data_IF_892124085790
#
_entry.id   IF_892124085790
#
_cell.length_a   1.000
_cell.length_b   1.000
_cell.length_c   1.000
_cell.angle_alpha   90.00
_cell.angle_beta   90.00
_cell.angle_gamma   90.00
#
_symmetry.space_group_name_H-M   'P 1'
#
loop_
_entity.id
_entity.type
_entity.pdbx_description
1 polymer ?
#
# COMPACT_ATOMS: atom_id res chain seq x y z
N UNK A 1 7.37 14.92 38.09
CA UNK A 1 8.27 14.19 37.48
C UNK A 1 8.14 12.75 36.47
N UNK A 2 7.33 12.92 35.73
CA UNK A 2 7.14 11.70 34.40
C UNK A 2 8.44 10.62 34.19
N UNK A 3 8.57 9.66 34.53
CA UNK A 3 9.46 8.86 33.82
C UNK A 3 9.19 8.70 32.53
N UNK A 4 9.50 9.33 31.56
CA UNK A 4 9.45 9.10 30.38
C UNK A 4 10.40 7.65 30.13
N UNK A 5 9.52 6.64 30.15
CA UNK A 5 9.60 5.64 29.58
C UNK A 5 9.58 5.28 27.87
N UNK A 6 11.21 5.39 27.62
CA UNK A 6 11.69 5.28 26.25
C UNK A 6 11.15 3.98 25.97
N UNK A 7 10.30 4.32 25.22
CA UNK A 7 9.28 3.58 24.61
C UNK A 7 10.03 2.59 23.04
N UNK A 8 10.48 2.01 23.61
CA UNK A 8 11.37 0.73 22.55
C UNK A 8 10.51 0.17 21.91
N UNK A 9 10.38 0.45 20.07
CA UNK A 9 9.57 -0.35 19.43
C UNK A 9 10.32 -2.01 18.88
N UNK A 10 9.63 -2.91 18.75
CA UNK A 10 10.65 -3.88 18.73
C UNK A 10 9.99 -4.42 17.71
N UNK A 11 11.36 -4.80 16.84
CA UNK A 11 11.31 -5.43 15.33
C UNK A 11 10.62 -6.55 15.55
N UNK A 12 10.23 -6.81 14.75
CA UNK A 12 9.37 -7.89 14.33
C UNK A 12 9.82 -8.40 13.25
N UNK A 13 9.73 -9.95 12.99
CA UNK A 13 9.65 -11.17 12.02
C UNK A 13 8.00 -11.42 11.66
N UNK A 14 8.20 -11.01 9.90
CA UNK A 14 6.74 -11.34 9.61
C UNK A 14 6.76 -12.47 8.26
N UNK A 15 6.49 -13.75 8.76
CA UNK A 15 6.41 -14.20 7.27
C UNK A 15 5.49 -14.40 6.27
N UNK A 16 6.36 -14.01 4.92
CA UNK A 16 5.21 -13.52 4.27
C UNK A 16 5.34 -14.62 2.61
N UNK A 17 4.15 -14.79 1.62
CA UNK A 17 4.68 -15.79 0.67
C UNK A 17 4.84 -14.91 -0.70
N UNK A 18 6.02 -15.92 -0.87
CA UNK A 18 6.93 -14.81 -1.99
C UNK A 18 6.58 -15.63 -3.42
N UNK A 19 6.37 -14.73 -4.27
CA UNK A 19 6.11 -14.78 -5.76
C UNK A 19 6.67 -14.28 -6.26
N UNK A 20 6.68 -15.29 -7.90
CA UNK A 20 7.10 -14.32 -8.97
C UNK A 20 6.35 -13.70 -9.72
N UNK A 21 6.93 -12.25 -9.94
CA UNK A 21 6.08 -11.22 -9.89
C UNK A 21 6.08 -10.76 -11.57
N UNK A 22 6.32 -12.07 -12.55
CA UNK A 22 5.79 -11.81 -13.65
C UNK A 22 4.46 -12.60 -13.79
N UNK A 23 3.74 -12.14 -14.45
CA UNK A 23 2.33 -12.78 -14.87
C UNK A 23 2.67 -14.04 -15.96
N UNK A 24 2.31 -14.75 -15.29
CA UNK A 24 2.47 -16.48 -16.54
C UNK A 24 0.94 -16.91 -16.79
N UNK A 25 0.75 -17.23 -18.29
CA UNK A 25 -0.39 -17.62 -18.59
C UNK A 25 -0.83 -18.97 -18.56
N UNK A 26 -1.87 -19.51 -18.43
CA UNK A 26 -2.20 -20.62 -18.09
C UNK A 26 -1.34 -21.66 -19.17
N UNK A 27 -0.80 -21.83 -20.47
CA UNK A 27 -0.76 -22.42 -21.55
C UNK A 27 0.78 -23.12 -20.75
N UNK A 28 1.67 -21.66 -20.24
CA UNK A 28 2.82 -21.69 -20.12
C UNK A 28 3.17 -22.02 -18.73
N UNK A 29 2.15 -22.47 -17.86
CA UNK A 29 1.78 -22.70 -16.20
C UNK A 29 3.35 -23.26 -15.86
N UNK A 30 4.06 -22.65 -14.76
CA UNK A 30 5.52 -23.47 -14.46
C UNK A 30 5.28 -24.58 -13.66
N UNK A 31 5.67 -25.66 -13.36
CA UNK A 31 5.19 -26.68 -11.95
C UNK A 31 5.34 -25.51 -11.09
N UNK A 32 4.25 -25.20 -10.08
CA UNK A 32 4.60 -24.51 -9.06
C UNK A 32 3.37 -24.59 -7.98
N UNK A 33 3.89 -24.42 -6.96
CA UNK A 33 2.81 -24.75 -5.79
C UNK A 33 1.50 -24.46 -5.70
N UNK A 34 1.10 -22.96 -6.09
CA UNK A 34 0.49 -22.46 -6.36
C UNK A 34 0.67 -20.84 -6.88
N UNK A 35 -0.76 -20.14 -6.82
CA UNK A 35 -0.80 -19.10 -8.13
C UNK A 35 -1.84 -18.17 -7.41
N UNK A 36 -1.02 -16.97 -7.17
CA UNK A 36 -2.33 -15.29 -7.21
C UNK A 36 -2.92 -15.10 -8.74
N UNK A 37 -4.05 -15.38 -8.55
CA UNK A 37 -4.94 -14.83 -10.02
C UNK A 37 -5.90 -13.48 -9.78
N UNK A 38 -5.42 -12.50 -10.29
CA UNK A 38 -6.10 -11.00 -10.34
C UNK A 38 -7.17 -11.29 -11.02
N UNK A 39 -8.10 -11.30 -10.47
CA UNK A 39 -9.79 -11.28 -10.51
C UNK A 39 -9.90 -9.92 -11.61
N UNK A 40 -11.06 -9.14 -12.02
CA UNK A 40 -11.45 -8.72 -13.10
C UNK A 40 -10.75 -7.13 -12.38
N UNK A 41 -10.91 -6.42 -12.77
CA UNK A 41 -10.53 -4.60 -12.30
C UNK A 41 -11.78 -4.27 -11.41
N UNK A 42 -13.09 -4.56 -12.06
CA UNK A 42 -14.26 -4.14 -11.25
C UNK A 42 -14.76 -5.05 -9.74
N UNK A 43 -14.13 -6.23 -9.48
CA UNK A 43 -14.45 -6.92 -8.19
C UNK A 43 -13.59 -5.93 -7.08
N UNK A 44 -14.32 -6.21 -6.11
CA UNK A 44 -14.34 -5.86 -4.68
C UNK A 44 -12.73 -5.73 -4.25
N UNK A 45 -12.07 -4.44 -4.09
CA UNK A 45 -10.47 -4.53 -3.94
C UNK A 45 -9.78 -5.41 -2.63
N UNK A 46 -10.90 -5.99 -1.73
CA UNK A 46 -10.03 -6.89 -0.96
C UNK A 46 -10.44 -8.60 -1.79
N UNK A 47 -11.23 -8.57 -2.81
CA UNK A 47 -11.36 -9.56 -3.58
C UNK A 47 -10.84 -9.88 -5.00
N UNK A 48 -9.80 -8.86 -4.89
CA UNK A 48 -8.97 -8.85 -6.37
C UNK A 48 -8.14 -9.92 -6.79
N UNK A 49 -8.02 -10.83 -5.15
CA UNK A 49 -6.60 -11.83 -5.46
C UNK A 49 -7.53 -13.19 -5.21
N UNK A 50 -7.73 -14.15 -6.38
CA UNK A 50 -7.99 -15.75 -5.77
C UNK A 50 -6.48 -16.07 -5.86
N UNK A 51 -7.01 -17.16 -4.52
CA UNK A 51 -5.08 -17.99 -4.52
C UNK A 51 -5.93 -19.70 -4.73
N UNK A 52 -4.71 -20.20 -5.43
CA UNK A 52 -5.30 -21.71 -6.33
C UNK A 52 -3.90 -22.03 -5.92
N UNK A 53 -4.01 -23.39 -4.93
CA UNK A 53 -2.96 -24.16 -4.56
C UNK A 53 -3.29 -25.41 -5.49
N UNK A 54 -2.91 -26.49 -5.50
CA UNK A 54 -2.52 -28.00 -5.71
C UNK A 54 -3.07 -28.64 -4.82
N UNK A 55 -3.79 -29.29 -4.91
CA UNK A 55 -4.57 -30.03 -3.51
C UNK A 55 -3.68 -30.63 -2.54
N UNK A 56 -2.83 -31.05 -2.71
CA UNK A 56 -1.55 -31.51 -1.79
C UNK A 56 -0.58 -30.69 -1.23
N UNK A 57 -0.72 -29.89 -1.18
CA UNK A 57 -0.57 -28.36 -0.53
C UNK A 57 -1.53 -27.37 0.87
N UNK A 58 -2.56 -28.09 0.50
CA UNK A 58 -3.64 -27.24 0.88
C UNK A 58 -4.11 -27.57 2.93
N UNK A 59 -3.67 -28.48 3.14
CA UNK A 59 -3.56 -28.43 4.67
C UNK A 59 -2.38 -27.57 5.14
N UNK A 60 -1.41 -27.53 4.02
CA UNK A 60 0.47 -26.68 4.77
C UNK A 60 0.22 -25.36 4.65
N UNK A 61 -0.73 -25.11 3.44
CA UNK A 61 -1.07 -23.73 3.47
C UNK A 61 -2.20 -23.30 4.34
N UNK A 62 -3.24 -24.08 4.94
CA UNK A 62 -4.00 -23.52 6.06
C UNK A 62 -3.05 -23.55 7.36
N UNK A 63 -2.67 -24.14 7.70
CA UNK A 63 -1.30 -24.37 8.77
C UNK A 63 -0.83 -23.24 9.22
N UNK A 64 -0.26 -22.63 8.07
CA UNK A 64 0.73 -21.33 7.92
C UNK A 64 -0.34 -19.77 7.82
N UNK A 65 -1.41 -19.92 7.14
CA UNK A 65 -1.97 -19.11 6.76
C UNK A 65 -3.94 -19.58 7.18
N UNK A 66 -3.97 -19.60 7.91
CA UNK A 66 -5.89 -20.15 8.67
C UNK A 66 -6.39 -19.26 7.79
N UNK A 67 -6.56 -18.06 7.70
CA UNK A 67 -7.32 -17.00 7.21
C UNK A 67 -7.50 -16.92 5.38
N UNK A 68 -6.98 -17.93 4.64
CA UNK A 68 -7.03 -17.44 3.52
C UNK A 68 -7.69 -18.65 2.54
N UNK A 69 -8.84 -17.98 1.98
CA UNK A 69 -9.87 -18.34 1.09
C UNK A 69 -9.24 -19.26 0.08
N UNK A 70 -8.97 -20.69 -0.04
CA UNK A 70 -8.73 -21.46 -1.31
C UNK A 70 -10.11 -21.69 -1.67
N UNK A 71 -9.32 -21.84 -2.86
CA UNK A 71 -10.60 -22.21 -4.14
C UNK A 71 -10.69 -23.65 -4.68
N UNK A 72 -11.44 -24.45 -4.07
CA UNK A 72 -11.38 -25.44 -4.25
C UNK A 72 -11.72 -26.51 -5.87
N UNK A 73 -11.84 -25.97 -6.87
CA UNK A 73 -11.99 -25.75 -8.21
C UNK A 73 -11.24 -25.60 -9.24
N UNK A 74 -10.87 -27.19 -10.36
CA UNK A 74 -9.66 -27.40 -10.43
C UNK A 74 -9.75 -26.61 -12.04
N UNK A 75 -10.62 -25.61 -12.59
CA UNK A 75 -10.93 -24.95 -13.55
C UNK A 75 -9.32 -23.79 -14.14
N UNK A 76 -8.95 -24.26 -15.05
CA UNK A 76 -7.45 -23.76 -15.85
C UNK A 76 -7.58 -22.13 -15.00
N UNK A 77 -6.86 -21.53 -14.86
CA UNK A 77 -6.53 -19.77 -14.74
C UNK A 77 -5.88 -19.70 -16.10
N UNK A 78 -6.34 -17.99 -16.31
CA UNK A 78 -6.18 -17.35 -17.43
C UNK A 78 -4.70 -16.91 -17.29
N UNK A 79 -4.37 -16.23 -16.34
CA UNK A 79 -3.11 -15.31 -15.93
C UNK A 79 -2.57 -15.20 -14.69
N UNK A 80 -2.06 -15.74 -14.24
CA UNK A 80 -1.90 -15.52 -12.17
C UNK A 80 0.11 -15.53 -12.21
N UNK A 81 0.43 -15.16 -10.94
CA UNK A 81 2.23 -15.22 -10.48
C UNK A 81 2.03 -16.36 -9.60
N UNK A 82 3.23 -17.60 -10.18
CA UNK A 82 3.28 -18.20 -9.62
C UNK A 82 3.64 -18.26 -8.26
N UNK A 83 3.70 -18.91 -7.06
CA UNK A 83 4.44 -18.86 -5.79
C UNK A 83 5.45 -19.88 -5.99
N UNK A 84 6.69 -19.05 -5.38
CA UNK A 84 8.04 -19.55 -5.61
C UNK A 84 8.40 -20.00 -4.16
N UNK A 85 8.30 -19.10 -3.34
CA UNK A 85 8.07 -19.59 -1.22
C UNK A 85 6.90 -19.78 -0.60
N UNK A 86 6.29 -20.28 0.36
CA UNK A 86 5.46 -20.44 0.94
C UNK A 86 5.34 -19.23 2.24
N UNK A 87 7.02 -19.35 2.51
CA UNK A 87 7.56 -18.08 4.23
C UNK A 87 8.90 -18.08 3.46
N UNK A 88 8.50 -16.75 3.97
CA UNK A 88 9.89 -15.75 3.42
C UNK A 88 10.08 -14.96 4.78
N UNK A 89 10.85 -14.84 5.34
CA UNK A 89 10.96 -13.61 6.39
C UNK A 89 10.93 -12.62 5.90
N UNK A 90 10.72 -11.14 6.72
CA UNK A 90 10.74 -9.90 6.50
C UNK A 90 10.85 -9.52 7.69
N UNK A 91 11.23 -8.57 7.94
CA UNK A 91 11.53 -7.12 9.00
C UNK A 91 10.89 -6.11 9.35
N UNK A 92 10.35 -5.84 10.17
CA UNK A 92 9.99 -4.45 10.39
C UNK A 92 11.09 -3.62 11.22
N UNK A 93 10.81 -2.14 10.78
CA UNK A 93 11.88 -1.19 11.66
C UNK A 93 11.95 -1.27 13.03
N UNK A 94 12.35 -1.78 14.10
CA UNK A 94 12.63 -1.43 15.29
C UNK A 94 13.81 -0.27 15.95
N UNK A 95 12.99 0.10 17.45
CA UNK A 95 14.58 1.43 17.73
C UNK A 95 15.69 0.75 18.00
N UNK A 96 16.45 1.85 17.58
CA UNK A 96 18.02 0.83 17.75
C UNK A 96 18.04 0.26 16.20
N UNK A 97 17.42 -0.59 15.70
CA UNK A 97 17.63 -1.34 14.26
C UNK A 97 17.42 -0.52 13.37
N UNK A 98 17.68 0.72 13.15
CA UNK A 98 17.33 1.09 11.62
C UNK A 98 15.89 1.80 11.56
N UNK A 99 15.29 1.79 12.19
CA UNK A 99 14.09 2.90 12.30
C UNK A 99 14.74 4.17 12.79
N UNK A 100 14.14 4.78 11.49
CA UNK A 100 14.56 6.52 11.50
C UNK A 100 13.79 7.16 13.01
N UNK A 101 14.28 8.30 13.62
CA UNK A 101 13.37 8.90 14.96
C UNK A 101 12.45 9.80 13.97
N UNK A 102 12.91 10.43 13.06
CA UNK A 102 11.98 11.14 11.61
C UNK A 102 11.71 10.58 10.65
N UNK A 103 11.07 10.85 9.96
CA UNK A 103 10.21 10.49 8.72
C UNK A 103 9.51 11.65 7.95
N UNK A 104 9.89 12.18 6.19
CA UNK A 104 9.22 13.13 5.80
C UNK A 104 8.36 12.38 5.15
N UNK A 105 7.64 13.01 4.48
CA UNK A 105 5.84 12.44 3.41
C UNK A 105 5.37 14.11 2.41
N UNK A 106 5.70 13.90 1.57
CA UNK A 106 4.91 14.93 0.79
C UNK A 106 3.49 14.52 0.87
N UNK A 107 2.55 15.51 0.53
CA UNK A 107 1.31 15.36 0.55
C UNK A 107 0.70 16.33 -0.48
N UNK A 108 -0.76 15.65 -1.24
CA UNK A 108 -1.22 16.74 -1.75
C UNK A 108 -2.74 16.52 -2.24
N UNK A 109 -3.16 17.50 -2.82
CA UNK A 109 -4.75 17.97 -3.01
C UNK A 109 -5.39 16.87 -3.89
N UNK A 110 -4.64 15.85 -4.43
CA UNK A 110 -4.89 14.24 -4.91
C UNK A 110 -4.95 13.27 -4.28
N UNK A 111 -4.49 13.63 -2.86
CA UNK A 111 -4.34 12.39 -2.12
C UNK A 111 -5.65 12.02 -0.88
N UNK A 112 -6.06 10.75 -1.03
CA UNK A 112 -7.18 10.56 -0.24
C UNK A 112 -6.64 10.85 1.22
N UNK A 113 -7.64 11.28 2.64
CA UNK A 113 -7.33 11.86 3.95
C UNK A 113 -5.87 12.29 4.37
N UNK A 114 -5.90 13.91 3.20
CA UNK A 114 -5.10 14.19 3.46
C UNK A 114 -3.59 13.56 3.67
N UNK A 115 -3.23 12.44 2.88
CA UNK A 115 -2.40 11.94 2.86
C UNK A 115 -1.55 11.18 4.00
N UNK A 116 -2.11 10.68 4.89
CA UNK A 116 -2.19 10.42 6.37
C UNK A 116 -2.51 9.24 6.33
N UNK A 117 -3.47 8.77 5.71
CA UNK A 117 -3.95 7.16 5.56
C UNK A 117 -3.75 6.81 4.15
N UNK A 118 -3.30 5.37 4.12
CA UNK A 118 -3.52 5.02 2.88
C UNK A 118 -4.53 4.60 1.79
N UNK A 119 -4.70 4.55 0.66
CA UNK A 119 -5.74 4.62 -0.35
C UNK A 119 -6.40 3.85 -0.19
N UNK A 120 -6.13 2.76 0.54
CA UNK A 120 -6.81 1.18 0.62
C UNK A 120 -7.09 1.63 2.24
N UNK A 121 -7.37 2.39 2.96
CA UNK A 121 -7.29 2.50 4.49
C UNK A 121 -8.80 2.05 4.48
N UNK A 122 -9.04 1.06 5.22
CA UNK A 122 -10.40 0.13 5.68
C UNK A 122 -10.94 -0.68 4.51
N UNK A 123 -10.12 -0.42 3.33
CA UNK A 123 -10.77 -1.37 2.36
C UNK A 123 -9.70 -2.40 1.67
N UNK A 124 -8.68 -2.09 2.29
CA UNK A 124 -7.86 -3.22 1.53
C UNK A 124 -7.29 -4.28 2.90
N UNK A 125 -7.26 -5.41 3.42
CA UNK A 125 -6.87 -5.82 4.13
C UNK A 125 -5.53 -6.70 4.14
N UNK A 126 -3.78 -5.76 4.75
CA UNK A 126 -3.14 -6.63 4.25
C UNK A 126 -2.80 -7.75 5.63
N UNK A 127 -2.62 -9.30 4.25
CA UNK A 127 -2.39 -10.62 4.89
C UNK A 127 -1.00 -10.88 4.74
N UNK A 128 -0.49 -11.50 5.14
CA UNK A 128 1.20 -12.03 4.98
C UNK A 128 1.13 -12.22 3.57
N UNK A 129 0.19 -13.64 3.71
CA UNK A 129 -0.15 -14.17 2.07
C UNK A 129 0.12 -13.09 0.62
N UNK A 130 -0.96 -12.14 1.25
CA UNK A 130 -1.04 -11.35 -0.02
C UNK A 130 -0.23 -9.89 0.51
N UNK A 131 0.91 -10.05 1.11
CA UNK A 131 1.75 -8.91 1.60
C UNK A 131 2.59 -8.37 0.37
N UNK A 132 3.23 -9.41 -0.37
CA UNK A 132 4.48 -9.02 -1.82
C UNK A 132 3.35 -8.77 -2.98
N UNK A 133 2.19 -8.99 -3.23
CA UNK A 133 2.12 -8.54 -4.24
C UNK A 133 1.57 -7.52 -4.44
N UNK A 134 1.18 -7.35 -2.78
CA UNK A 134 0.41 -5.67 -2.39
C UNK A 134 1.73 -4.77 -2.59
N UNK A 135 2.90 -4.99 -1.86
CA UNK A 135 4.15 -4.31 -1.81
C UNK A 135 4.42 -3.66 -3.18
N UNK A 136 4.49 -4.91 -3.69
CA UNK A 136 4.91 -4.51 -5.73
C UNK A 136 4.23 -3.61 -6.26
N UNK A 137 2.73 -3.77 -5.95
CA UNK A 137 2.53 -2.60 -6.85
C UNK A 137 1.96 -1.50 -5.91
N UNK A 138 2.24 -1.46 -4.90
CA UNK A 138 2.40 0.05 -4.59
C UNK A 138 3.52 0.44 -4.98
N UNK A 139 4.44 -0.10 -5.26
CA UNK A 139 6.31 0.12 -5.68
C UNK A 139 5.87 0.70 -7.03
N UNK A 140 5.17 0.45 -7.96
CA UNK A 140 4.96 0.86 -9.09
C UNK A 140 3.81 1.57 -9.21
N UNK A 141 4.38 3.08 -9.48
CA UNK A 141 3.39 4.07 -9.57
C UNK A 141 2.88 4.57 -10.57
N UNK A 142 3.06 3.67 -11.59
CA UNK A 142 1.34 3.17 -12.48
C UNK A 142 0.62 2.67 -11.96
N UNK A 143 0.91 1.59 -11.12
CA UNK A 143 -0.57 1.51 -10.42
C UNK A 143 -1.52 2.14 -9.81
N UNK A 144 -2.53 2.14 -10.55
CA UNK A 144 -3.98 2.50 -9.87
C UNK A 144 -4.58 1.71 -8.84
N UNK A 145 -4.01 0.53 -8.16
CA UNK A 145 -4.68 -0.19 -7.13
C UNK A 145 -4.79 0.22 -6.02
N UNK A 146 -5.68 0.20 -4.74
CA UNK A 146 -5.86 1.11 -3.72
C UNK A 146 -4.55 0.47 -2.60
N UNK A 147 -3.78 0.94 -2.62
CA UNK A 147 -2.18 0.44 -1.92
C UNK A 147 -2.66 0.45 -0.20
N UNK A 148 -2.75 -0.50 0.70
CA UNK A 148 -2.68 -0.16 1.95
C UNK A 148 -1.37 0.28 2.84
N UNK A 149 -0.57 0.48 1.66
CA UNK A 149 0.91 1.39 2.55
C UNK A 149 0.67 2.99 2.13
N UNK A 150 1.72 3.60 2.69
CA UNK A 150 2.35 5.17 2.45
C UNK A 150 3.65 4.89 2.06
N UNK A 151 4.08 5.60 1.54
CA UNK A 151 5.65 5.70 1.76
C UNK A 151 6.26 7.24 2.11
N UNK A 152 7.16 7.02 2.74
CA UNK A 152 8.20 8.15 3.40
C UNK A 152 9.28 7.61 3.40
N UNK A 153 10.20 9.33 3.36
CA UNK A 153 12.20 8.98 3.53
C UNK A 153 12.15 9.98 4.96
N UNK A 154 14.06 9.28 4.62
CA UNK A 154 14.44 9.65 5.85
C UNK A 154 15.46 11.34 5.02
N UNK A 155 15.29 11.40 3.78
CA UNK A 155 16.17 12.27 3.41
C UNK A 155 15.24 13.39 2.62
N UNK A 156 15.70 14.49 2.92
CA UNK A 156 15.26 16.07 2.66
C UNK A 156 15.49 16.31 1.09
N UNK A 157 16.54 16.06 0.45
CA UNK A 157 16.90 16.02 -0.94
C UNK A 157 16.11 15.66 -1.74
N UNK A 158 15.38 14.14 -1.33
CA UNK A 158 14.52 13.50 -1.96
C UNK A 158 13.39 13.79 -1.83
N UNK A 159 12.46 15.04 -0.62
CA UNK A 159 11.39 15.05 -0.46
C UNK A 159 11.34 16.77 -1.90
N UNK A 160 12.71 17.36 -1.83
CA UNK A 160 13.03 18.58 -2.86
C UNK A 160 13.01 17.83 -4.06
N UNK A 161 13.21 16.79 -4.40
CA UNK A 161 13.63 16.37 -5.96
C UNK A 161 11.68 15.64 -5.98
N UNK A 162 10.76 15.13 -5.41
CA UNK A 162 9.56 14.81 -5.24
C UNK A 162 8.74 16.25 -5.70
N UNK A 163 9.12 17.05 -4.89
CA UNK A 163 7.92 18.44 -4.43
C UNK A 163 8.20 19.13 -5.99
N UNK A 164 9.23 18.77 -6.76
CA UNK A 164 8.99 19.75 -8.09
C UNK A 164 8.29 18.66 -9.32
N UNK A 165 9.06 17.46 -9.14
CA UNK A 165 7.99 16.26 -10.05
C UNK A 165 6.60 16.51 -9.51
N UNK A 166 5.97 16.97 -8.39
CA UNK A 166 4.67 17.19 -8.10
C UNK A 166 4.10 18.34 -8.69
N UNK A 167 4.88 19.53 -8.02
CA UNK A 167 4.65 20.89 -9.03
C UNK A 167 5.12 20.74 -10.25
N UNK A 168 5.74 20.07 -11.19
CA UNK A 168 5.44 20.05 -12.59
C UNK A 168 4.34 19.43 -13.58
N UNK A 169 3.49 18.26 -12.00
CA UNK A 169 2.44 17.72 -12.74
C UNK A 169 1.30 18.50 -12.06
N UNK A 170 1.62 19.58 -11.47
CA UNK A 170 0.15 20.70 -11.39
C UNK A 170 -0.71 19.91 -10.19
N UNK A 171 -0.07 19.16 -9.31
CA UNK A 171 -0.50 18.90 -8.27
C UNK A 171 -0.64 20.56 -7.54
N UNK A 172 -2.02 20.55 -6.59
CA UNK A 172 -1.97 21.42 -5.63
C UNK A 172 -1.78 21.56 -3.73
N UNK A 173 -1.71 22.21 -3.09
CA UNK A 173 -1.67 22.44 -1.44
C UNK A 173 -0.68 21.11 -1.39
N UNK A 174 0.21 21.46 -1.99
CA UNK A 174 1.66 20.58 -1.94
C UNK A 174 1.88 20.53 -0.04
N UNK A 175 1.87 19.75 0.78
CA UNK A 175 2.50 20.11 1.73
C UNK A 175 3.80 18.50 2.47
N UNK A 176 4.18 19.22 3.21
CA UNK A 176 5.54 18.27 3.87
C UNK A 176 5.02 18.08 5.16
N UNK A 177 4.44 16.89 5.32
CA UNK A 177 4.78 16.50 6.76
C UNK A 177 6.05 16.14 7.17
N UNK A 178 6.22 16.66 8.47
CA UNK A 178 7.69 16.09 9.39
C UNK A 178 7.02 15.32 10.33
N UNK A 179 7.32 13.97 11.01
CA UNK A 179 6.57 13.23 12.31
C UNK A 179 7.56 12.57 12.56
N UNK A 180 7.56 11.72 13.62
CA UNK A 180 7.92 10.99 14.66
C UNK A 180 7.43 9.77 14.12
N UNK A 181 8.44 8.57 14.15
CA UNK A 181 7.70 7.20 13.94
C UNK A 181 7.93 6.38 15.04
N UNK A 182 7.89 6.94 16.14
CA UNK A 182 7.45 6.48 17.60
C UNK A 182 6.95 7.68 18.85
N UNK A 183 6.70 7.26 19.63
CA UNK A 183 5.63 7.46 21.01
C UNK A 183 4.31 7.56 20.89
N UNK A 184 3.50 8.14 20.84
CA UNK A 184 1.97 8.28 21.28
C UNK A 184 1.12 8.86 19.72
N UNK A 185 -0.22 7.35 20.26
CA UNK A 185 -0.78 7.31 19.21
C UNK A 185 -0.38 6.29 18.40
N UNK A 186 1.07 5.86 18.18
CA UNK A 186 0.89 4.65 17.47
C UNK A 186 0.69 3.33 18.11
N UNK A 187 0.20 2.59 17.20
CA UNK A 187 -0.11 0.66 17.52
C UNK A 187 0.70 0.51 16.42
N UNK A 188 2.03 -0.29 17.18
CA UNK A 188 2.98 -0.63 16.66
C UNK A 188 2.78 -2.29 15.97
N UNK A 189 1.79 -2.57 16.82
CA UNK A 189 1.29 -4.35 15.94
C UNK A 189 0.50 -4.21 14.41
N UNK A 190 -0.21 -2.64 14.35
CA UNK A 190 -1.05 -2.42 13.00
C UNK A 190 -0.17 -1.44 12.83
N UNK A 191 0.35 -0.64 12.76
CA UNK A 191 0.99 0.31 12.00
C UNK A 191 2.39 -0.22 12.12
N UNK A 192 3.05 -1.16 11.22
CA UNK A 192 4.06 -1.81 10.49
C UNK A 192 5.25 -0.84 9.73
N UNK A 193 6.26 -0.25 9.88
CA UNK A 193 7.26 0.33 9.26
C UNK A 193 8.44 -0.46 8.83
N UNK A 194 8.73 -0.35 7.54
CA UNK A 194 9.75 -1.96 6.58
C UNK A 194 10.66 -0.63 5.93
N UNK A 195 11.71 -0.82 5.77
CA UNK A 195 12.66 -0.28 4.76
C UNK A 195 12.68 -1.20 3.77
N UNK A 196 12.82 -0.43 2.62
CA UNK A 196 12.10 -0.60 1.15
C UNK A 196 13.10 -1.04 0.41
N UNK A 197 14.35 -1.28 0.86
CA UNK A 197 15.36 -2.24 0.39
C UNK A 197 15.73 -3.46 0.77
N UNK A 198 15.12 -3.49 2.38
CA UNK A 198 15.55 -5.05 3.34
C UNK A 198 14.08 -5.87 2.50
N UNK A 199 13.31 -5.30 2.13
CA UNK A 199 11.89 -5.83 1.51
C UNK A 199 12.16 -6.30 0.25
N UNK A 200 12.99 -5.24 -0.81
CA UNK A 200 13.47 -5.77 -2.04
C UNK A 200 14.22 -6.87 -2.24
N UNK A 201 15.21 -7.40 -1.13
CA UNK A 201 16.30 -8.23 -1.25
C UNK A 201 15.54 -9.40 -1.10
N UNK A 202 14.46 -9.14 0.30
CA UNK A 202 14.16 -10.56 0.96
C UNK A 202 12.98 -11.30 -0.41
N UNK A 203 12.18 -10.12 -0.92
CA UNK A 203 11.29 -10.54 -1.54
C UNK A 203 11.71 -10.56 -3.16
N UNK A 204 12.87 -9.94 -3.58
CA UNK A 204 13.38 -10.03 -5.15
C UNK A 204 13.55 -8.89 -5.43
N UNK A 205 14.47 -8.43 -6.06
CA UNK A 205 14.88 -7.13 -6.40
C UNK A 205 14.52 -6.48 -7.38
N UNK A 206 14.33 -5.52 -7.87
CA UNK A 206 13.84 -4.39 -9.63
C UNK A 206 15.72 -4.17 -9.80
N UNK A 207 15.81 -4.02 -10.61
CA UNK A 207 16.95 -3.32 -11.25
C UNK A 207 18.07 -2.63 -10.30
N UNK A 208 19.44 -2.26 -10.71
CA UNK A 208 19.86 -1.96 -9.88
C UNK A 208 19.65 -0.08 -9.47
N UNK A 209 19.25 0.12 -10.53
CA UNK A 209 18.37 1.85 -10.55
C UNK A 209 17.29 1.61 -9.79
N UNK A 210 16.63 1.06 -10.20
CA UNK A 210 15.37 1.09 -9.14
C UNK A 210 15.61 1.16 -7.61
N UNK A 211 16.71 0.50 -7.15
CA UNK A 211 17.09 0.11 -5.30
C UNK A 211 17.87 1.28 -5.46
N UNK A 212 18.55 2.00 -6.04
CA UNK A 212 19.55 3.43 -6.14
C UNK A 212 18.37 4.32 -5.51
N UNK A 213 17.23 4.47 -6.58
CA UNK A 213 16.06 5.36 -5.89
C UNK A 213 15.37 4.82 -5.04
N UNK A 214 15.44 3.97 -4.23
CA UNK A 214 14.67 3.29 -3.31
C UNK A 214 15.73 3.25 -1.89
N UNK A 215 16.49 3.49 -1.75
CA UNK A 215 17.73 3.44 -1.12
C UNK A 215 17.44 4.09 0.90
N UNK A 216 16.29 5.31 0.89
CA UNK A 216 16.15 6.06 1.60
C UNK A 216 14.84 5.99 2.02
N UNK A 217 13.53 4.75 0.84
CA UNK A 217 12.45 4.48 1.42
C UNK A 217 12.18 3.46 2.17
N UNK A 218 10.83 4.27 3.22
CA UNK A 218 10.09 2.90 3.82
C UNK A 218 8.90 3.38 4.05
N UNK A 219 8.32 2.00 3.73
CA UNK A 219 7.00 2.05 4.20
C UNK A 219 6.21 1.64 4.91
N UNK A 220 5.16 2.17 5.26
CA UNK A 220 4.57 2.30 6.25
C UNK A 220 2.98 1.37 6.22
N UNK A 221 2.73 0.08 6.61
CA UNK A 221 1.51 -0.46 7.21
C UNK A 221 0.48 0.52 7.60
N UNK A 222 -0.82 0.23 7.18
CA UNK A 222 -1.73 1.43 8.36
C UNK A 222 -1.69 2.76 7.75
N UNK A 223 -1.82 3.77 8.79
CA UNK A 223 -1.84 5.24 8.85
C UNK A 223 -0.98 6.04 10.00
N UNK A 224 -0.40 7.40 9.36
CA UNK A 224 0.42 7.94 10.31
C UNK A 224 -0.78 8.80 11.42
N UNK A 225 -0.43 8.19 12.66
CA UNK A 225 -1.24 9.24 13.76
C UNK A 225 -0.91 10.95 13.99
N UNK A 226 -2.22 11.26 13.85
CA UNK A 226 -1.98 12.85 14.05
C UNK A 226 -1.09 13.07 15.29
N UNK A 227 -1.14 12.87 16.30
CA UNK A 227 0.03 13.03 17.51
C UNK A 227 1.29 12.67 17.18
N UNK A 228 1.29 11.95 15.84
CA UNK A 228 3.20 11.84 15.66
C UNK A 228 3.55 13.20 14.83
N UNK A 229 2.73 13.70 14.09
CA UNK A 229 3.55 14.56 13.56
C UNK A 229 3.99 16.16 13.86
N UNK A 230 5.15 16.80 13.96
CA UNK A 230 5.78 17.72 14.34
C UNK A 230 5.69 18.84 13.74
N UNK A 231 5.39 18.58 12.63
CA UNK A 231 5.17 19.78 11.81
C UNK A 231 4.30 19.18 10.30
N UNK A 232 3.48 20.32 9.84
CA UNK A 232 3.24 20.18 8.29
C UNK A 232 3.21 21.42 7.75
N UNK A 233 3.81 21.57 6.67
CA UNK A 233 4.21 22.92 5.66
C UNK A 233 3.91 22.71 4.43
N UNK A 234 2.77 24.24 4.48
CA UNK A 234 2.90 24.37 2.85
C UNK A 234 3.62 24.67 2.24
N UNK A 235 4.31 24.19 0.89
CA UNK A 235 4.77 24.29 -0.10
C UNK A 235 4.16 25.27 -1.09
N UNK A 236 5.11 26.14 -1.22
CA UNK A 236 4.58 27.14 -2.29
C UNK A 236 5.12 26.72 -3.59
N UNK A 237 4.61 27.05 -4.85
CA UNK A 237 4.57 26.37 -5.79
C UNK A 237 5.65 27.81 -6.65
N UNK A 238 6.97 27.20 -7.17
CA UNK A 238 7.49 28.55 -7.61
C UNK A 238 7.73 27.95 -9.33
N UNK A 239 6.41 27.43 -9.79
CA UNK A 239 6.37 27.57 -11.13
C UNK A 239 5.73 27.96 -12.01
N UNK A 240 6.30 29.24 -12.64
CA UNK A 240 5.83 30.78 -13.12
C UNK A 240 4.73 30.22 -14.09
N UNK A 241 4.50 29.09 -14.77
CA UNK A 241 3.77 28.52 -16.10
C UNK A 241 2.35 27.62 -15.56
N UNK A 242 2.56 27.94 -13.86
CA UNK A 242 1.11 27.27 -13.55
C UNK A 242 -0.21 27.70 -13.78
N UNK A 243 -1.29 27.24 -14.54
CA UNK A 243 -2.62 28.02 -14.92
C UNK A 243 -3.29 27.54 -13.65
N UNK A 244 -4.02 29.15 -12.99
CA UNK A 244 -4.93 29.46 -12.62
C UNK A 244 -5.85 28.66 -12.05
N UNK A 245 -5.98 27.31 -11.88
CA UNK A 245 -7.26 26.90 -11.75
C UNK A 245 -8.04 27.66 -11.00
N UNK A 246 -9.34 28.54 -11.47
CA UNK A 246 -10.04 29.03 -10.77
C UNK A 246 -10.52 27.90 -9.40
N UNK A 247 -11.23 28.63 -8.70
CA UNK A 247 -11.48 27.46 -7.33
C UNK A 247 -12.45 26.85 -7.82
N UNK A 248 -12.57 25.81 -7.87
CA UNK A 248 -13.93 25.20 -8.75
C UNK A 248 -14.74 25.29 -7.76
N UNK A 249 -16.53 25.86 -7.82
CA UNK A 249 -17.32 26.16 -7.18
C UNK A 249 -17.99 25.13 -6.28
N UNK A 250 -18.39 25.13 -4.93
CA UNK A 250 -18.54 24.31 -4.00
C UNK A 250 -20.23 23.68 -5.33
N UNK A 251 -19.66 22.32 -5.63
CA UNK A 251 -21.14 21.98 -5.36
C UNK A 251 -22.12 21.46 -4.50
N UNK A 252 -23.32 22.20 -5.62
CA UNK A 252 -24.53 22.71 -4.89
C UNK A 252 -24.73 21.47 -3.99
N UNK A 253 -25.60 21.38 -3.14
CA UNK A 253 -26.36 20.12 -2.66
C UNK A 253 -27.60 19.58 -3.13
N UNK A 254 -27.29 18.27 -3.97
CA UNK A 254 -28.52 17.90 -4.92
C UNK A 254 -29.57 17.63 -4.04
N UNK A 255 -30.49 18.33 -3.78
CA UNK A 255 -31.96 17.86 -2.70
C UNK A 255 -32.70 17.21 -3.22
N UNK A 256 -32.65 15.72 -4.13
CA UNK A 256 -33.12 14.84 -4.24
C UNK A 256 -34.70 14.89 -3.53
N UNK A 257 -35.65 15.64 -3.82
CA UNK A 257 -36.79 15.08 -3.85
C UNK A 257 -37.70 14.40 -4.48
N UNK A 258 -38.09 13.24 -3.73
CA UNK A 258 -38.92 12.46 -4.30
C UNK A 258 -40.20 12.44 -5.62
N UNK A 259 -40.06 11.76 -6.51
CA UNK A 259 -41.00 10.89 -7.06
C UNK A 259 -41.13 10.16 -7.42
N UNK A 260 -41.73 8.73 -6.99
CA UNK A 260 -42.09 7.85 -7.07
C UNK A 260 -43.13 7.91 -8.14
N UNK A 261 -43.94 7.63 -9.40
CA UNK A 261 -45.09 7.67 -10.09
C UNK A 261 -45.25 5.90 -10.24
N UNK A 262 -46.32 5.49 -9.24
CA UNK A 262 -47.37 4.52 -9.76
C UNK A 262 -47.89 3.84 -11.32
N UNK A 263 -46.92 2.65 -11.79
CA UNK A 263 -48.78 2.22 -12.54
C UNK A 263 -47.79 1.13 -13.39
N UNK A 264 -48.58 -0.16 -13.16
CA UNK A 264 -48.52 -1.28 -14.27
C UNK A 264 -47.29 -1.88 -15.32
N UNK A 265 -47.63 -3.08 -16.11
CA UNK A 265 -48.71 -3.76 -15.91
C UNK A 265 -48.16 -5.14 -16.15
N UNK A 266 -48.53 -6.10 -15.37
CA UNK A 266 -49.00 -7.44 -15.99
C UNK A 266 -48.39 -8.03 -17.30
N UNK A 267 -47.95 -9.05 -18.46
CA UNK A 267 -49.20 -10.08 -19.09
C UNK A 267 -47.90 -11.16 -19.09
N UNK A 268 -48.35 -12.21 -18.46
CA UNK A 268 -48.52 -13.77 -18.77
C UNK A 268 -46.81 -14.26 -19.33
#
# INVERSE_FOLDING_TARGET
MSTEENSCVPRQKILVAKFDMKVVKYTKRPKAKGWIIVRDKRADPDKRFKFRFLPEEHDAIRLIYPTISIEKRQSAFLRGYPLIKFSTPISTCGTGTGRPKILYRLTHDGQPHGGMKPRGHGIVTVEPFSFHILLFKHLDWRCRNLSPFLSATDSMDKILHMYGLYDERGYQNIRLLIFETDGPGWDHQMQRLYRVLDLLAALGGRSPEYVSSMAREFILEGEIPPESIIEERLLESNNPRRPVKNPIPPKAKSTSKGKFATAYTSCV
#
